data_IF_874512290483
#
_entry.id   IF_874512290483
#
_cell.length_a   1.000
_cell.length_b   1.000
_cell.length_c   1.000
_cell.angle_alpha   90.00
_cell.angle_beta   90.00
_cell.angle_gamma   90.00
#
_symmetry.space_group_name_H-M   'P 1'
#
loop_
_entity.id
_entity.type
_entity.pdbx_description
1 polymer ?
#
# COMPACT_ATOMS: atom_id res chain seq x y z
N UNK A 1 -20.10 5.65 -25.92
CA UNK A 1 -20.65 4.23 -25.98
C UNK A 1 -20.45 4.28 -24.74
N UNK A 2 -20.83 4.31 -23.59
CA UNK A 2 -20.84 4.67 -22.15
C UNK A 2 -21.01 3.31 -21.33
N UNK A 3 -20.01 2.28 -21.02
CA UNK A 3 -19.95 1.61 -20.81
C UNK A 3 -20.30 1.58 -19.06
N UNK A 4 -21.13 1.06 -18.61
CA UNK A 4 -22.00 1.10 -16.97
C UNK A 4 -21.79 -0.52 -16.60
N UNK A 5 -20.33 -0.63 -16.19
CA UNK A 5 -20.19 -1.88 -15.45
C UNK A 5 -19.24 -2.17 -14.24
N UNK A 6 -20.05 -1.20 -13.08
CA UNK A 6 -19.58 -0.92 -11.99
C UNK A 6 -20.80 -0.47 -10.61
N UNK A 7 -21.31 -2.23 -10.62
CA UNK A 7 -21.93 -2.13 -9.23
C UNK A 7 -22.54 -3.34 -8.60
N UNK A 8 -22.34 -4.37 -9.41
CA UNK A 8 -22.92 -5.34 -9.32
C UNK A 8 -22.42 -6.68 -7.85
N UNK A 9 -21.05 -5.98 -7.40
CA UNK A 9 -19.84 -6.39 -6.32
C UNK A 9 -20.41 -6.03 -5.21
N UNK A 10 -21.09 -4.73 -4.81
CA UNK A 10 -21.47 -3.91 -3.92
C UNK A 10 -22.50 -4.42 -3.06
N UNK A 11 -23.59 -4.48 -4.07
CA UNK A 11 -25.14 -5.50 -3.62
C UNK A 11 -24.99 -6.43 -2.66
N UNK A 12 -23.70 -7.27 -3.29
CA UNK A 12 -24.11 -8.56 -3.30
C UNK A 12 -23.15 -9.02 -1.60
N UNK A 13 -21.98 -8.01 -1.47
CA UNK A 13 -22.12 -8.10 -0.18
C UNK A 13 -22.54 -7.06 1.00
N UNK A 14 -23.54 -6.01 0.55
CA UNK A 14 -24.57 -5.83 1.14
C UNK A 14 -25.51 -6.92 1.46
N UNK A 15 -26.27 -7.64 0.76
CA UNK A 15 -27.24 -8.79 0.71
C UNK A 15 -26.66 -9.63 1.90
N UNK A 16 -25.17 -9.92 1.99
CA UNK A 16 -24.70 -10.99 3.19
C UNK A 16 -24.39 -10.71 4.00
N UNK A 17 -24.16 -9.20 4.22
CA UNK A 17 -23.86 -8.37 5.58
C UNK A 17 -25.33 -8.72 6.15
N UNK A 18 -26.35 -8.27 5.28
CA UNK A 18 -28.06 -7.62 5.92
C UNK A 18 -28.78 -8.96 6.61
N UNK A 19 -28.52 -10.31 5.72
CA UNK A 19 -28.75 -11.81 6.10
C UNK A 19 -28.37 -12.20 7.16
N UNK A 20 -27.43 -11.30 7.64
CA UNK A 20 -26.50 -12.28 8.69
C UNK A 20 -26.21 -11.03 9.82
N UNK A 21 -27.21 -10.56 9.86
CA UNK A 21 -27.66 -9.73 11.23
C UNK A 21 -26.84 -10.67 12.67
N UNK A 22 -25.57 -10.21 13.87
CA UNK A 22 -25.10 -10.23 14.73
C UNK A 22 -26.53 -10.66 15.83
N UNK A 23 -27.72 -10.16 15.87
CA UNK A 23 -28.74 -10.43 16.96
C UNK A 23 -29.59 -12.21 16.20
N UNK A 24 -29.65 -12.27 14.99
CA UNK A 24 -30.42 -13.52 14.73
C UNK A 24 -28.94 -14.68 14.50
N UNK A 25 -28.31 -14.49 14.40
CA UNK A 25 -26.73 -15.43 14.96
C UNK A 25 -26.47 -16.11 16.32
N UNK A 26 -27.40 -14.87 17.14
CA UNK A 26 -27.45 -15.40 18.92
C UNK A 26 -28.75 -16.22 19.09
N UNK A 27 -29.80 -15.89 18.03
CA UNK A 27 -30.95 -16.91 18.83
C UNK A 27 -30.68 -18.43 18.21
N UNK A 28 -30.37 -18.34 16.54
CA UNK A 28 -30.01 -19.78 16.51
C UNK A 28 -29.18 -20.54 16.98
N UNK A 29 -28.01 -19.49 17.43
CA UNK A 29 -27.16 -20.78 18.14
C UNK A 29 -27.35 -21.09 19.74
N UNK A 30 -28.24 -20.44 20.31
CA UNK A 30 -29.06 -20.52 21.71
C UNK A 30 -30.49 -22.13 21.07
N UNK A 31 -31.21 -21.72 20.08
CA UNK A 31 -31.80 -22.47 19.18
C UNK A 31 -30.87 -23.81 20.05
N UNK A 32 -29.85 -23.92 18.72
CA UNK A 32 -29.23 -25.30 18.14
C UNK A 32 -28.74 -25.92 19.42
N UNK A 33 -28.11 -24.86 20.87
CA UNK A 33 -27.56 -25.44 22.04
C UNK A 33 -28.36 -25.88 22.51
N UNK A 34 -30.00 -25.39 22.79
CA UNK A 34 -30.92 -26.09 23.46
C UNK A 34 -31.72 -27.75 22.85
N UNK A 35 -31.17 -27.87 21.44
CA UNK A 35 -31.79 -29.08 20.91
C UNK A 35 -30.66 -30.12 21.48
N UNK A 36 -29.73 -29.27 21.66
CA UNK A 36 -27.98 -30.74 21.82
C UNK A 36 -28.27 -30.56 23.27
N UNK A 37 -28.87 -30.16 23.82
CA UNK A 37 -28.62 -30.38 24.84
C UNK A 37 -30.40 -31.08 25.59
N UNK A 38 -31.13 -30.52 25.32
CA UNK A 38 -32.92 -31.59 25.10
C UNK A 38 -32.88 -32.49 24.82
N UNK A 39 -32.56 -33.52 23.47
CA UNK A 39 -32.41 -34.52 23.18
C UNK A 39 -31.55 -35.84 23.99
N UNK A 40 -30.49 -35.30 24.23
CA UNK A 40 -30.02 -36.48 25.14
C UNK A 40 -30.64 -36.78 26.50
N UNK A 41 -31.17 -35.61 27.23
CA UNK A 41 -31.42 -35.61 28.12
C UNK A 41 -33.12 -35.96 28.49
N UNK A 42 -33.96 -36.30 26.85
CA UNK A 42 -35.32 -36.77 26.66
C UNK A 42 -35.08 -38.57 26.68
N UNK A 43 -33.98 -38.94 26.28
CA UNK A 43 -33.95 -40.17 25.87
C UNK A 43 -33.41 -40.38 26.96
N UNK A 44 -32.13 -40.07 28.21
CA UNK A 44 -32.42 -40.42 29.22
C UNK A 44 -33.46 -40.24 30.40
N UNK A 45 -34.60 -39.69 30.25
CA UNK A 45 -35.71 -39.95 30.73
C UNK A 45 -36.37 -41.26 30.49
N UNK A 46 -36.30 -41.40 28.93
CA UNK A 46 -37.19 -42.49 28.52
C UNK A 46 -36.49 -43.72 29.26
N UNK A 47 -35.08 -43.77 29.17
CA UNK A 47 -34.45 -45.06 29.37
C UNK A 47 -34.93 -45.08 31.30
N UNK A 48 -34.36 -44.29 31.79
CA UNK A 48 -35.10 -44.51 33.47
C UNK A 48 -36.46 -44.96 33.63
N UNK A 49 -37.23 -44.36 32.84
CA UNK A 49 -38.80 -45.01 32.87
C UNK A 49 -38.97 -46.25 32.46
N UNK A 50 -37.92 -47.12 31.93
CA UNK A 50 -38.14 -48.44 31.28
C UNK A 50 -38.72 -48.51 30.14
N UNK A 51 -39.20 -47.51 29.38
CA UNK A 51 -40.06 -47.00 28.28
C UNK A 51 -39.36 -47.86 26.88
N UNK A 52 -37.99 -47.74 26.84
CA UNK A 52 -37.66 -48.27 25.73
C UNK A 52 -38.09 -49.87 25.64
N UNK A 53 -38.50 -50.35 25.85
CA UNK A 53 -39.17 -52.02 25.94
C UNK A 53 -40.25 -51.69 25.21
N UNK A 54 -41.02 -51.02 25.19
CA UNK A 54 -42.44 -50.53 24.61
C UNK A 54 -41.88 -50.05 22.89
N UNK A 55 -40.58 -49.23 22.65
CA UNK A 55 -40.29 -48.17 21.09
C UNK A 55 -39.55 -49.46 20.46
N UNK A 56 -39.00 -50.38 20.47
CA UNK A 56 -38.36 -51.63 19.82
C UNK A 56 -36.70 -50.86 20.01
N UNK A 57 -36.23 -50.02 20.86
CA UNK A 57 -34.85 -50.23 21.65
C UNK A 57 -34.65 -51.29 22.02
N UNK A 58 -33.71 -52.39 21.43
CA UNK A 58 -33.68 -53.64 21.61
C UNK A 58 -32.61 -54.09 22.88
N UNK A 59 -31.34 -52.81 22.41
CA UNK A 59 -30.44 -52.77 23.61
C UNK A 59 -30.37 -51.27 24.45
N UNK A 60 -30.00 -52.28 25.62
CA UNK A 60 -30.17 -50.32 26.77
C UNK A 60 -28.44 -49.82 26.24
N UNK A 61 -28.86 -48.62 25.62
CA UNK A 61 -27.93 -47.43 25.45
C UNK A 61 -27.73 -47.37 23.61
N UNK A 62 -28.34 -47.78 22.84
CA UNK A 62 -28.27 -47.82 21.73
C UNK A 62 -28.50 -46.18 21.20
N UNK A 63 -28.82 -45.53 21.43
CA UNK A 63 -28.91 -43.54 21.29
C UNK A 63 -27.69 -43.17 21.93
N UNK A 64 -26.71 -43.59 22.89
CA UNK A 64 -25.53 -42.86 23.02
C UNK A 64 -24.80 -42.97 21.36
N UNK A 65 -24.56 -44.38 21.34
CA UNK A 65 -23.74 -44.52 19.89
C UNK A 65 -24.04 -43.56 18.95
N UNK A 66 -25.66 -43.26 18.75
CA UNK A 66 -25.77 -42.76 17.68
C UNK A 66 -25.74 -40.83 18.23
N UNK A 67 -26.03 -40.08 19.05
CA UNK A 67 -25.40 -38.72 19.47
C UNK A 67 -24.00 -38.56 19.61
N UNK A 68 -22.99 -39.80 20.30
CA UNK A 68 -21.41 -39.66 19.92
C UNK A 68 -21.27 -39.71 18.45
N UNK A 69 -21.84 -40.26 17.67
CA UNK A 69 -22.19 -40.18 15.89
C UNK A 69 -21.95 -38.35 15.34
N UNK A 70 -22.98 -38.44 15.78
CA UNK A 70 -23.58 -37.36 15.54
C UNK A 70 -22.54 -35.90 15.84
N UNK A 71 -22.60 -36.34 17.24
CA UNK A 71 -21.70 -35.11 17.34
C UNK A 71 -20.35 -34.91 17.17
N UNK A 72 -19.63 -36.70 17.54
CA UNK A 72 -18.53 -36.32 16.90
C UNK A 72 -18.00 -35.81 15.10
N UNK A 73 -19.32 -36.88 14.18
CA UNK A 73 -19.07 -36.22 13.26
C UNK A 73 -19.40 -34.35 12.93
N UNK A 74 -20.44 -33.86 13.37
CA UNK A 74 -20.18 -32.23 13.86
C UNK A 74 -18.89 -31.49 13.78
N UNK A 75 -18.93 -32.24 15.07
CA UNK A 75 -17.60 -31.55 15.82
C UNK A 75 -16.42 -31.85 14.32
N UNK A 76 -15.96 -32.84 13.78
CA UNK A 76 -15.12 -33.13 13.07
C UNK A 76 -15.84 -32.81 11.69
N UNK A 77 -16.52 -32.24 11.11
CA UNK A 77 -17.03 -31.58 10.25
C UNK A 77 -16.38 -29.85 10.37
N UNK A 78 -16.78 -29.29 11.66
CA UNK A 78 -16.33 -27.87 11.63
C UNK A 78 -14.75 -27.94 11.81
N UNK A 79 -14.78 -28.72 12.34
CA UNK A 79 -12.77 -29.17 12.67
C UNK A 79 -11.93 -28.61 11.33
N UNK A 80 -12.27 -29.82 10.51
CA UNK A 80 -12.28 -29.93 9.35
C UNK A 80 -12.40 -28.32 8.13
N UNK A 81 -13.52 -28.05 8.76
CA UNK A 81 -13.80 -27.08 7.69
C UNK A 81 -12.62 -25.62 8.13
N UNK A 82 -12.38 -25.46 9.71
CA UNK A 82 -11.77 -24.30 10.09
C UNK A 82 -10.47 -24.61 9.63
N UNK A 83 -9.90 -26.26 9.60
CA UNK A 83 -8.38 -26.52 9.22
C UNK A 83 -8.23 -25.70 7.71
N UNK A 84 -8.95 -26.44 6.59
CA UNK A 84 -9.27 -26.11 5.26
C UNK A 84 -9.05 -24.24 5.12
N UNK A 85 -10.06 -23.81 5.92
CA UNK A 85 -10.60 -22.21 5.31
C UNK A 85 -9.40 -21.60 6.29
N UNK A 86 -8.36 -21.95 7.65
CA UNK A 86 -6.74 -21.23 7.91
C UNK A 86 -6.02 -21.83 7.38
N UNK A 87 -5.60 -22.93 6.17
CA UNK A 87 -4.98 -23.06 5.20
C UNK A 87 -5.10 -22.04 4.23
N UNK A 88 -6.30 -22.30 3.70
CA UNK A 88 -6.32 -21.06 2.36
C UNK A 88 -6.01 -19.82 2.89
N UNK A 89 -6.26 -19.56 3.73
CA UNK A 89 -5.95 -17.55 4.36
C UNK A 89 -4.86 -17.83 4.31
N UNK A 90 -3.98 -18.90 4.83
CA UNK A 90 -2.76 -18.48 4.90
C UNK A 90 -1.74 -18.71 3.56
N UNK A 91 -2.41 -19.46 2.88
CA UNK A 91 -1.73 -19.72 1.39
C UNK A 91 -1.84 -18.20 0.81
N UNK A 92 -3.26 -18.13 0.98
CA UNK A 92 -3.73 -16.93 -0.15
C UNK A 92 -2.51 -15.31 0.70
N UNK A 93 -2.28 -15.55 1.77
CA UNK A 93 -1.46 -14.46 2.05
C UNK A 93 0.06 -14.56 1.70
N UNK A 94 0.38 -15.97 2.07
CA UNK A 94 1.74 -16.32 1.35
C UNK A 94 1.97 -16.15 0.06
N UNK A 95 1.08 -16.48 -0.97
CA UNK A 95 1.28 -16.22 -2.79
C UNK A 95 1.05 -14.61 -2.53
N UNK A 96 0.14 -14.02 -2.29
CA UNK A 96 0.50 -12.84 -2.57
C UNK A 96 1.56 -12.07 -1.88
N UNK A 97 1.99 -12.25 -1.07
CA UNK A 97 3.57 -11.72 -0.72
C UNK A 97 4.68 -12.52 -1.21
N UNK A 98 4.76 -13.56 -1.73
CA UNK A 98 5.21 -14.16 -2.43
C UNK A 98 5.58 -13.45 -3.95
N UNK A 99 4.28 -12.93 -4.41
CA UNK A 99 4.14 -12.60 -5.97
C UNK A 99 4.90 -11.15 -5.62
N UNK A 100 4.48 -10.27 -4.71
CA UNK A 100 5.20 -8.92 -4.41
C UNK A 100 6.54 -8.68 -4.44
N UNK A 101 7.22 -9.71 -3.99
CA UNK A 101 8.21 -9.89 -3.62
C UNK A 101 9.10 -10.43 -5.04
N UNK A 102 8.59 -10.84 -5.89
CA UNK A 102 8.99 -11.04 -6.88
C UNK A 102 8.74 -9.65 -8.27
N UNK A 103 8.36 -8.72 -7.42
CA UNK A 103 7.76 -8.20 -8.95
C UNK A 103 8.45 -6.84 -8.13
N UNK A 104 8.84 -6.62 -6.75
CA UNK A 104 9.62 -5.51 -6.14
C UNK A 104 10.25 -4.62 -6.72
N UNK A 105 9.70 -3.18 -7.25
CA UNK A 105 11.41 -1.95 -7.25
C UNK A 105 11.59 -1.84 -6.84
N UNK A 106 12.86 -1.81 -6.82
CA UNK A 106 13.67 -0.80 -5.66
C UNK A 106 14.47 0.30 -6.92
N UNK A 107 14.23 1.35 -6.28
CA UNK A 107 14.90 2.49 -6.50
C UNK A 107 16.13 3.10 -6.07
N UNK A 108 17.03 3.28 -6.81
CA UNK A 108 18.07 4.20 -6.68
C UNK A 108 18.35 5.39 -7.61
N UNK A 109 18.41 6.16 -6.61
CA UNK A 109 18.88 7.85 -7.37
C UNK A 109 19.89 8.39 -7.37
N UNK A 110 20.29 9.21 -8.88
CA UNK A 110 21.16 10.47 -9.26
C UNK A 110 21.05 11.82 -9.15
N UNK A 111 21.53 12.64 -8.99
CA UNK A 111 21.07 14.04 -9.53
C UNK A 111 22.60 14.65 -9.86
N UNK A 112 21.84 14.74 -11.16
CA UNK A 112 22.77 15.82 -12.15
C UNK A 112 22.65 17.13 -12.05
N UNK A 113 24.04 17.79 -11.84
CA UNK A 113 23.54 19.58 -12.08
C UNK A 113 24.35 20.01 -13.54
N UNK A 114 24.45 19.33 -14.10
CA UNK A 114 24.84 19.70 -15.43
C UNK A 114 23.62 20.17 -16.67
N UNK A 115 24.48 21.29 -16.91
CA UNK A 115 23.58 22.02 -18.03
C UNK A 115 23.16 21.42 -19.37
N UNK A 116 24.60 20.84 -19.75
CA UNK A 116 24.09 19.62 -20.81
C UNK A 116 23.52 18.57 -20.62
N UNK A 117 23.68 17.88 -19.15
CA UNK A 117 23.09 16.93 -19.29
C UNK A 117 21.13 17.35 -18.99
N UNK A 118 21.04 18.01 -18.08
CA UNK A 118 19.76 19.09 -18.42
C UNK A 118 18.75 18.97 -19.57
N UNK A 119 19.79 19.53 -20.94
CA UNK A 119 19.54 20.00 -21.70
C UNK A 119 18.85 18.48 -22.93
N UNK A 120 20.22 18.08 -22.53
CA UNK A 120 20.16 16.47 -23.73
C UNK A 120 19.28 15.78 -23.28
N UNK A 121 18.82 15.67 -21.59
CA UNK A 121 17.87 14.32 -20.95
C UNK A 121 16.70 14.43 -21.89
N UNK A 122 16.52 13.58 -22.26
CA UNK A 122 14.74 12.97 -22.92
C UNK A 122 13.98 13.21 -21.88
N UNK A 123 13.93 13.60 -20.13
CA UNK A 123 13.07 13.54 -19.46
C UNK A 123 12.15 13.97 -19.52
N UNK A 124 11.39 15.24 -20.37
CA UNK A 124 10.47 15.88 -20.31
C UNK A 124 10.47 16.10 -21.83
N UNK A 125 9.18 15.57 -22.52
CA UNK A 125 9.20 16.34 -23.62
C UNK A 125 7.56 15.65 -24.42
N UNK A 126 6.79 16.52 -24.15
CA UNK A 126 5.31 16.68 -24.99
C UNK A 126 4.81 15.39 -24.55
N UNK A 127 3.83 15.45 -23.38
CA UNK A 127 2.37 15.37 -23.41
C UNK A 127 2.05 15.73 -22.56
N UNK A 128 2.28 16.51 -20.78
CA UNK A 128 1.59 17.23 -19.90
C UNK A 128 2.14 18.42 -19.58
N UNK A 129 2.49 19.32 -20.51
CA UNK A 129 3.06 20.53 -19.65
C UNK A 129 4.82 20.88 -18.96
N UNK A 130 4.98 21.22 -19.81
CA UNK A 130 6.75 22.06 -19.47
C UNK A 130 7.10 21.33 -18.48
N UNK A 131 8.70 22.02 -18.36
CA UNK A 131 9.39 21.42 -16.88
C UNK A 131 9.21 22.66 -15.76
N UNK A 132 8.66 21.54 -14.35
CA UNK A 132 7.98 22.18 -13.47
C UNK A 132 8.99 23.24 -12.83
N UNK A 133 8.22 24.23 -12.46
CA UNK A 133 9.21 26.01 -12.33
C UNK A 133 8.48 26.01 -10.80
N UNK A 134 9.31 26.01 -9.37
CA UNK A 134 9.25 25.64 -8.02
C UNK A 134 9.55 27.17 -7.53
N UNK A 135 9.00 28.07 -7.10
CA UNK A 135 9.29 29.14 -6.38
C UNK A 135 9.53 28.92 -5.00
N UNK A 136 10.45 29.34 -4.24
CA UNK A 136 11.29 29.28 -3.13
C UNK A 136 11.29 30.85 -2.76
N UNK A 137 10.31 30.88 -1.00
CA UNK A 137 9.99 31.95 -0.53
C UNK A 137 9.27 33.40 -1.11
N UNK A 138 9.97 34.29 -1.45
CA UNK A 138 9.81 35.40 -2.24
C UNK A 138 10.32 35.47 -3.44
N UNK A 139 11.12 34.51 -4.34
CA UNK A 139 11.62 34.50 -5.53
C UNK A 139 10.51 33.96 -6.44
N UNK A 140 10.79 34.34 -7.54
CA UNK A 140 9.50 34.14 -8.85
C UNK A 140 10.59 33.96 -10.31
N UNK A 141 10.52 33.19 -11.09
CA UNK A 141 10.64 33.21 -12.42
C UNK A 141 10.73 34.23 -13.16
N UNK A 142 9.82 34.65 -12.64
CA UNK A 142 9.26 36.84 -13.35
C UNK A 142 10.29 37.65 -12.53
N UNK A 143 10.94 37.35 -11.55
CA UNK A 143 12.10 38.12 -10.85
C UNK A 143 13.30 38.21 -11.18
N UNK A 144 13.99 38.95 -12.10
CA UNK A 144 15.15 39.28 -12.10
C UNK A 144 16.34 38.84 -11.34
N UNK A 145 15.90 39.31 -9.93
CA UNK A 145 16.64 39.20 -8.81
C UNK A 145 16.77 37.37 -8.12
N UNK A 146 15.67 37.04 -9.10
CA UNK A 146 15.62 35.71 -8.13
C UNK A 146 16.73 34.44 -9.30
N UNK A 147 17.15 33.69 -8.12
CA UNK A 147 18.68 32.64 -8.96
C UNK A 147 17.91 31.72 -9.22
N UNK A 148 17.89 31.23 -10.60
CA UNK A 148 17.70 29.90 -11.31
C UNK A 148 19.08 28.65 -11.11
N UNK A 149 18.42 27.76 -10.30
CA UNK A 149 18.76 26.17 -10.18
C UNK A 149 17.82 25.42 -11.08
N UNK A 150 18.72 24.47 -11.69
CA UNK A 150 18.44 23.54 -12.39
C UNK A 150 18.92 22.18 -11.82
N UNK A 151 18.25 21.09 -11.72
CA UNK A 151 18.75 19.89 -11.36
C UNK A 151 18.11 18.99 -12.17
N UNK A 152 18.39 17.29 -12.69
CA UNK A 152 17.84 16.27 -13.13
C UNK A 152 18.17 15.29 -12.08
N UNK A 153 17.12 14.61 -11.47
CA UNK A 153 16.89 13.37 -11.01
C UNK A 153 16.73 12.32 -11.30
N UNK A 154 18.00 11.50 -11.58
CA UNK A 154 18.02 10.30 -12.71
C UNK A 154 17.57 8.67 -11.21
N UNK A 155 16.42 8.57 -12.20
CA UNK A 155 15.91 7.18 -11.41
C UNK A 155 16.32 6.10 -11.81
N UNK A 156 17.19 5.21 -11.40
CA UNK A 156 17.36 3.62 -11.52
C UNK A 156 16.76 2.46 -10.93
N UNK A 157 16.41 1.68 -11.53
CA UNK A 157 15.51 0.37 -11.39
C UNK A 157 16.36 -0.81 -10.95
N UNK A 158 16.77 -0.82 -9.54
CA UNK A 158 17.72 -1.80 -9.68
C UNK A 158 16.78 -2.64 -8.98
N UNK A 159 15.61 -3.33 -8.76
CA UNK A 159 14.63 -4.25 -8.05
C UNK A 159 14.07 -5.20 -9.13
N UNK A 160 12.96 -6.33 -8.86
CA UNK A 160 12.75 -7.16 -9.91
C UNK A 160 11.72 -6.54 -11.08
N UNK A 161 10.87 -6.10 -10.37
CA UNK A 161 9.42 -5.51 -11.50
C UNK A 161 9.70 -3.78 -12.55
N UNK A 162 8.83 -3.71 -12.77
CA UNK A 162 8.44 -2.04 -13.21
C UNK A 162 8.06 -0.92 -11.86
N UNK A 163 8.49 -0.13 -12.09
CA UNK A 163 7.95 1.01 -10.90
C UNK A 163 7.35 2.13 -12.20
N UNK A 164 6.08 2.51 -11.58
CA UNK A 164 5.12 3.53 -12.02
C UNK A 164 5.30 4.45 -11.13
N UNK A 165 6.05 5.62 -11.59
CA UNK A 165 6.23 6.60 -10.74
C UNK A 165 4.89 7.51 -10.41
N UNK A 166 4.05 8.09 -9.42
CA UNK A 166 2.56 8.71 -9.71
C UNK A 166 2.71 10.38 -9.16
N UNK A 167 4.03 10.95 -8.07
CA UNK A 167 4.12 11.74 -7.46
C UNK A 167 5.60 11.94 -7.11
N UNK A 168 6.40 12.96 -7.40
CA UNK A 168 7.75 13.67 -6.46
C UNK A 168 7.53 14.24 -5.77
N UNK A 169 7.27 15.11 -4.22
CA UNK A 169 7.43 15.74 -3.82
C UNK A 169 8.52 16.44 -3.60
N UNK A 170 9.03 17.41 -3.31
CA UNK A 170 9.75 18.12 -3.17
C UNK A 170 9.85 19.00 -1.81
N UNK A 171 10.44 18.67 -0.79
CA UNK A 171 10.43 19.82 0.43
C UNK A 171 11.65 20.52 1.05
N UNK A 172 11.32 21.58 0.74
CA UNK A 172 12.43 22.59 1.05
C UNK A 172 12.97 22.65 2.55
N UNK A 173 13.98 21.99 3.00
CA UNK A 173 13.91 22.30 4.33
C UNK A 173 15.49 23.77 4.49
N UNK A 174 15.32 24.24 6.00
CA UNK A 174 16.48 25.31 5.99
C UNK A 174 17.89 24.75 5.68
N UNK A 175 18.94 25.66 5.74
CA UNK A 175 20.17 24.62 5.33
C UNK A 175 21.08 24.33 7.12
N UNK A 176 20.51 25.82 7.60
CA UNK A 176 20.96 25.79 9.22
C UNK A 176 20.13 25.01 10.05
N UNK A 177 18.87 24.84 10.02
CA UNK A 177 17.98 23.97 10.90
C UNK A 177 17.04 23.12 9.78
N UNK A 178 17.30 22.29 9.70
CA UNK A 178 16.71 20.89 8.96
C UNK A 178 15.39 20.30 8.99
N UNK A 179 14.57 20.83 10.44
CA UNK A 179 13.26 20.75 10.95
C UNK A 179 12.39 21.76 9.86
N UNK A 180 13.37 23.06 10.12
CA UNK A 180 12.37 24.41 9.48
C UNK A 180 12.36 23.76 8.07
N UNK A 181 10.80 23.99 7.47
CA UNK A 181 10.35 23.76 6.11
C UNK A 181 9.94 24.98 5.70
N UNK A 182 10.36 25.38 4.94
CA UNK A 182 10.39 26.54 3.86
C UNK A 182 9.53 26.16 2.34
N UNK A 183 9.44 25.24 1.83
CA UNK A 183 8.26 25.06 1.25
C UNK A 183 8.26 23.77 0.98
N UNK A 184 7.02 22.95 0.67
CA UNK A 184 6.72 22.41 -0.40
C UNK A 184 6.45 21.97 -1.60
N UNK A 185 6.58 21.14 -2.64
CA UNK A 185 6.19 21.00 -3.84
C UNK A 185 5.65 19.92 -4.23
N UNK A 186 4.61 19.88 -4.70
CA UNK A 186 3.82 18.45 -4.85
C UNK A 186 3.82 18.33 -6.76
N UNK A 187 4.74 17.41 -7.76
CA UNK A 187 4.69 17.19 -8.68
C UNK A 187 4.07 15.82 -8.96
N UNK A 188 3.15 15.69 -9.78
CA UNK A 188 1.98 14.92 -10.36
C UNK A 188 2.56 14.16 -11.53
N UNK A 189 2.49 12.85 -11.62
CA UNK A 189 3.15 12.66 -13.00
C UNK A 189 2.28 11.37 -13.25
N UNK A 190 1.92 11.46 -14.55
CA UNK A 190 0.66 10.45 -15.27
C UNK A 190 1.42 9.01 -15.22
N UNK A 191 1.86 7.99 -14.19
CA UNK A 191 2.21 7.01 -14.04
C UNK A 191 3.83 6.70 -15.20
N UNK A 192 4.19 7.72 -14.73
CA UNK A 192 5.73 7.73 -15.79
C UNK A 192 6.85 6.62 -15.08
N UNK A 193 6.94 5.71 -16.61
CA UNK A 193 7.21 3.65 -16.04
C UNK A 193 8.46 4.20 -16.00
N UNK A 194 9.32 3.21 -14.98
CA UNK A 194 10.93 3.14 -14.76
C UNK A 194 11.05 1.83 -15.07
N UNK A 195 11.30 1.37 -16.06
CA UNK A 195 11.78 -0.17 -16.76
C UNK A 195 12.92 -0.87 -15.39
N UNK A 196 12.55 -2.12 -15.51
CA UNK A 196 14.02 -2.78 -14.37
C UNK A 196 14.90 -2.37 -15.13
N UNK A 197 16.41 -1.89 -14.55
CA UNK A 197 17.61 -1.91 -15.47
C UNK A 197 17.65 -0.76 -16.43
N UNK A 198 16.68 0.19 -16.13
CA UNK A 198 16.67 1.40 -16.83
C UNK A 198 16.43 2.39 -16.17
N UNK A 199 17.09 3.88 -16.49
CA UNK A 199 17.05 4.90 -15.95
C UNK A 199 15.71 5.69 -16.78
N UNK A 200 15.47 6.62 -15.23
CA UNK A 200 14.32 7.80 -16.35
C UNK A 200 14.57 8.92 -15.21
N UNK A 201 15.11 10.29 -16.46
CA UNK A 201 15.39 11.44 -15.65
C UNK A 201 14.22 12.76 -15.89
N UNK A 202 13.89 13.24 -14.45
CA UNK A 202 13.25 13.96 -14.29
C UNK A 202 13.62 15.28 -14.05
N UNK A 203 13.22 16.60 -14.76
CA UNK A 203 13.76 18.05 -15.04
C UNK A 203 12.98 18.85 -13.77
N UNK A 204 14.12 19.71 -13.26
CA UNK A 204 13.43 19.74 -12.35
C UNK A 204 13.87 21.91 -12.39
N UNK A 205 12.79 23.05 -12.17
CA UNK A 205 13.29 23.99 -12.17
C UNK A 205 13.22 25.08 -11.01
N UNK A 206 14.42 25.81 -10.19
CA UNK A 206 13.95 26.26 -9.34
C UNK A 206 14.15 27.81 -9.22
N UNK A 207 13.94 28.53 -8.24
CA UNK A 207 13.67 29.99 -8.20
C UNK A 207 14.03 30.10 -6.87
N UNK A 208 15.23 30.40 -6.46
CA UNK A 208 15.22 31.20 -4.82
C UNK A 208 16.22 32.58 -4.83
N UNK A 209 15.37 33.16 -3.40
CA UNK A 209 15.91 34.53 -3.21
C UNK A 209 17.09 34.80 -3.58
N UNK A 210 18.07 35.84 -4.29
CA UNK A 210 19.51 35.82 -4.54
C UNK A 210 19.91 36.80 -3.42
N UNK A 211 19.34 37.26 -2.16
CA UNK A 211 19.80 38.23 -1.43
C UNK A 211 20.34 37.52 0.02
N UNK A 212 20.30 36.21 -0.10
CA UNK A 212 20.95 35.24 1.02
C UNK A 212 21.64 34.13 1.06
N UNK A 213 22.42 34.39 -0.18
CA UNK A 213 23.98 33.22 -0.32
C UNK A 213 24.93 34.05 0.49
N UNK A 214 25.39 34.27 1.59
CA UNK A 214 26.65 35.02 1.98
C UNK A 214 27.14 33.92 2.51
N UNK A 215 26.65 32.26 3.08
CA UNK A 215 27.41 30.84 3.59
C UNK A 215 27.02 29.99 2.75
N UNK A 216 27.93 28.91 2.50
CA UNK A 216 27.78 27.72 1.75
C UNK A 216 27.06 26.85 1.88
N UNK A 217 25.57 26.93 2.63
CA UNK A 217 24.24 26.53 2.44
C UNK A 217 23.04 27.02 1.86
N UNK A 218 22.69 27.02 0.82
CA UNK A 218 21.39 27.72 0.49
C UNK A 218 20.11 26.77 0.67
N UNK A 219 19.80 25.53 0.76
CA UNK A 219 18.92 25.06 1.11
C UNK A 219 19.15 23.55 1.05
N UNK A 220 18.24 22.64 2.20
CA UNK A 220 17.94 21.35 2.32
C UNK A 220 17.03 20.86 1.45
N UNK A 221 16.84 19.54 0.73
CA UNK A 221 15.91 19.25 -0.01
C UNK A 221 16.11 17.60 0.44
N UNK A 222 14.31 17.43 0.75
CA UNK A 222 13.69 16.14 1.06
C UNK A 222 13.19 15.37 -0.24
N UNK A 223 13.34 14.80 -1.32
CA UNK A 223 12.68 14.36 -2.64
C UNK A 223 12.06 13.27 -1.98
N UNK A 224 10.75 13.35 -1.88
CA UNK A 224 9.61 11.94 -1.51
C UNK A 224 9.46 11.37 -3.19
N UNK A 225 9.44 10.17 -3.27
CA UNK A 225 9.29 9.91 -4.18
C UNK A 225 8.07 8.54 -4.26
N UNK A 226 6.99 9.07 -4.80
CA UNK A 226 5.61 7.93 -4.76
C UNK A 226 5.42 7.32 -5.89
N UNK A 227 5.75 5.37 -5.76
CA UNK A 227 5.39 4.78 -7.16
C UNK A 227 4.40 3.41 -6.56
N UNK A 228 4.16 3.40 -7.75
CA UNK A 228 3.50 1.43 -7.85
C UNK A 228 4.00 0.48 -8.51
N UNK A 229 3.98 -0.59 -7.82
CA UNK A 229 4.13 -1.66 -8.94
C UNK A 229 3.48 -1.95 -9.88
N UNK A 230 3.14 -3.02 -10.53
CA UNK A 230 2.63 -3.11 -11.58
C UNK A 230 1.53 -4.05 -11.09
N UNK A 231 1.03 -4.59 -9.60
CA UNK A 231 0.39 -5.23 -8.96
C UNK A 231 -0.56 -4.14 -8.61
N UNK A 232 -0.06 -2.70 -8.35
CA UNK A 232 -0.44 -1.64 -7.52
C UNK A 232 -0.40 -1.66 -5.87
N UNK A 233 0.49 -2.16 -6.00
CA UNK A 233 1.46 -2.09 -5.11
C UNK A 233 2.05 -1.02 -4.83
N UNK A 234 1.76 0.38 -3.90
CA UNK A 234 2.60 1.31 -2.93
C UNK A 234 3.59 1.64 -2.55
N UNK A 235 4.34 2.39 -3.01
CA UNK A 235 5.81 2.12 -2.37
C UNK A 235 5.76 3.99 -2.27
N UNK A 236 6.56 4.24 -0.72
CA UNK A 236 7.26 5.56 -0.52
C UNK A 236 8.58 5.10 -0.48
N UNK A 237 9.52 6.32 -1.15
CA UNK A 237 11.16 6.03 -0.78
C UNK A 237 11.41 7.83 -0.39
N UNK A 238 12.08 8.11 0.48
CA UNK A 238 12.57 9.49 0.85
C UNK A 238 14.30 9.52 0.48
N UNK A 239 14.72 10.40 -0.50
CA UNK A 239 15.69 10.73 -0.84
C UNK A 239 16.23 12.27 -0.37
N UNK A 240 17.93 12.49 0.60
CA UNK A 240 18.38 13.45 0.81
C UNK A 240 19.05 14.43 0.35
N UNK A 241 18.90 15.60 -0.29
CA UNK A 241 19.59 15.65 -0.79
C UNK A 241 19.87 17.39 -0.36
N UNK A 242 21.09 18.06 -1.11
CA UNK A 242 21.54 19.90 -0.58
C UNK A 242 21.55 20.21 -1.73
N UNK A 243 21.07 21.65 -2.16
CA UNK A 243 21.34 22.57 -3.62
C UNK A 243 22.30 23.92 -2.66
N UNK A 244 22.87 24.41 -3.06
CA UNK A 244 24.20 25.38 -2.91
C UNK A 244 24.85 26.25 -3.83
N UNK A 245 25.17 27.38 -4.17
CA UNK A 245 25.87 27.94 -5.48
C UNK A 245 26.75 28.35 -4.91
N UNK A 246 28.33 28.40 -5.42
CA UNK A 246 29.22 28.77 -5.40
C UNK A 246 29.91 29.45 -6.30
N UNK A 247 30.59 30.90 -6.44
CA UNK A 247 31.08 31.76 -7.58
C UNK A 247 30.19 31.50 -8.51
N UNK A 248 29.03 31.78 -8.46
CA UNK A 248 27.89 31.65 -9.68
C UNK A 248 27.23 30.34 -9.73
N UNK A 249 28.20 29.33 -9.69
CA UNK A 249 27.92 28.05 -9.75
C UNK A 249 27.17 27.43 -9.21
N UNK A 250 25.44 27.16 -9.71
CA UNK A 250 24.86 26.25 -8.95
C UNK A 250 24.84 24.60 -8.68
N UNK A 251 25.18 23.93 -8.02
CA UNK A 251 25.27 22.26 -7.09
C UNK A 251 24.22 22.02 -6.77
N UNK A 252 23.97 20.92 -6.57
CA UNK A 252 22.93 20.10 -6.13
C UNK A 252 23.36 18.95 -5.95
N UNK A 253 23.70 18.15 -4.80
CA UNK A 253 24.30 16.82 -4.13
C UNK A 253 23.21 16.31 -3.47
N UNK A 254 23.22 14.81 -3.60
CA UNK A 254 22.82 13.97 -2.98
C UNK A 254 23.50 13.54 -2.34
N UNK A 255 22.56 13.20 -0.66
CA UNK A 255 23.54 12.63 0.41
C UNK A 255 23.25 11.27 0.58
N UNK A 256 22.10 10.51 0.63
CA UNK A 256 21.61 9.31 0.75
C UNK A 256 20.16 9.25 0.59
N UNK A 257 19.48 8.08 0.83
CA UNK A 257 18.43 7.85 0.62
C UNK A 257 17.97 6.45 1.29
N UNK A 258 16.61 6.89 1.94
CA UNK A 258 16.47 5.95 2.54
C UNK A 258 15.49 4.62 1.83
N UNK A 259 15.35 3.24 2.79
CA UNK A 259 14.89 2.43 2.17
C UNK A 259 13.46 2.48 2.03
N UNK A 260 12.96 2.06 1.03
CA UNK A 260 11.76 1.85 0.45
C UNK A 260 10.82 1.57 1.18
N UNK A 261 9.35 1.93 1.47
CA UNK A 261 8.19 1.86 2.68
C UNK A 261 7.07 1.33 1.48
N UNK A 262 6.70 0.27 2.07
CA UNK A 262 5.56 0.02 1.56
C UNK A 262 3.96 0.64 1.85
N UNK A 263 3.27 1.00 1.19
CA UNK A 263 2.14 1.53 1.76
C UNK A 263 0.76 0.50 1.76
N UNK A 264 0.67 0.28 2.86
CA UNK A 264 -0.79 -0.70 3.09
C UNK A 264 -2.04 0.08 2.58
#
# INVERSE_FOLDING_TARGET
MKFKTHNNSREVEGLDKSLFSTSEKRKYILIFGLIIFLTPTFFLVIDFFNLSSYIGFTVTYDWLGFFGGFLGGTFGGIATFMGVYLTLKYQKKADYEKNRLSVIPILEYKISYNKADFDNSMGQLSDEGGIPHINISKASYQDKNSLEWYFNLIICNVGMGHAQISRINLIFVNGNNHEEIIKKEEIGYSYKLVKKDHDKSFKFLIYAPGENIHDNFAYGLKIKIMYQDLLGNKYEQLAHASIASSDGINFANLHYYENFKHLK
#
